data_IF_024609965107
#
_entry.id   IF_024609965107
#
_cell.length_a   1.000
_cell.length_b   1.000
_cell.length_c   1.000
_cell.angle_alpha   90.00
_cell.angle_beta   90.00
_cell.angle_gamma   90.00
#
_symmetry.space_group_name_H-M   'P 1'
#
loop_
_entity.id
_entity.type
_entity.pdbx_description
1 polymer ?
#
# COMPACT_ATOMS: atom_id res chain seq x y z
N UNK A 1 -3.33 -5.84 19.62
CA UNK A 1 -2.30 -5.11 18.54
C UNK A 1 -3.45 -4.88 17.63
N UNK A 2 -4.10 -3.92 17.28
CA UNK A 2 -4.46 -3.12 16.10
C UNK A 2 -3.84 -2.33 14.63
N UNK A 3 -4.62 -2.88 13.83
CA UNK A 3 -3.71 -2.62 12.60
C UNK A 3 -4.63 -1.55 11.91
N UNK A 4 -3.95 -0.82 11.24
CA UNK A 4 -4.41 1.06 10.93
C UNK A 4 -4.00 0.90 9.64
N UNK A 5 -5.19 0.77 8.26
CA UNK A 5 -4.53 0.72 7.40
C UNK A 5 -4.24 2.52 6.64
N UNK A 6 -3.22 2.59 6.11
CA UNK A 6 -3.31 4.28 5.40
C UNK A 6 -3.23 3.54 4.10
N UNK A 7 -4.03 4.63 3.01
CA UNK A 7 -3.74 5.10 2.18
C UNK A 7 -4.24 6.20 1.45
N UNK A 8 -3.97 6.78 0.19
CA UNK A 8 -4.30 8.09 -0.66
C UNK A 8 -4.41 7.91 -1.93
N UNK A 9 -4.73 9.18 -2.62
CA UNK A 9 -4.88 9.13 -3.74
C UNK A 9 -3.23 9.44 -4.54
N UNK A 10 -3.03 9.07 -6.09
CA UNK A 10 -1.53 9.94 -6.25
C UNK A 10 -1.46 11.29 -6.05
N UNK A 11 -0.10 11.81 -5.59
CA UNK A 11 0.16 13.40 -5.50
C UNK A 11 -0.79 13.91 -3.90
N UNK A 12 -1.17 12.62 -3.35
CA UNK A 12 -2.24 13.35 -2.19
C UNK A 12 -0.94 13.44 -0.84
N UNK A 13 0.55 13.24 -1.08
CA UNK A 13 1.77 13.41 -0.18
C UNK A 13 1.16 12.27 1.41
N UNK A 14 0.41 10.87 0.90
CA UNK A 14 0.95 9.65 1.93
C UNK A 14 2.34 9.76 2.77
N UNK A 15 3.04 9.65 1.48
CA UNK A 15 4.90 9.45 1.66
C UNK A 15 5.17 10.50 2.77
N UNK A 16 4.39 11.77 2.74
CA UNK A 16 5.15 12.62 3.87
C UNK A 16 4.79 12.65 5.00
N UNK A 17 3.20 11.93 5.19
CA UNK A 17 2.32 11.67 6.23
C UNK A 17 2.92 10.46 6.57
N UNK A 18 3.63 9.23 6.35
CA UNK A 18 4.30 8.34 6.70
C UNK A 18 5.74 8.37 7.00
N UNK A 19 6.39 9.56 6.45
CA UNK A 19 7.61 10.13 7.35
C UNK A 19 7.66 10.24 8.54
N UNK A 20 6.36 11.52 8.63
CA UNK A 20 6.38 11.78 10.05
C UNK A 20 5.64 10.78 11.06
N UNK A 21 4.76 9.95 10.69
CA UNK A 21 4.24 9.14 11.81
C UNK A 21 5.00 8.32 11.94
N UNK A 22 6.87 7.42 11.24
CA UNK A 22 7.65 7.22 11.62
C UNK A 22 8.60 7.77 12.29
N UNK A 23 8.74 9.63 12.69
CA UNK A 23 9.38 9.78 13.67
C UNK A 23 8.71 10.50 14.74
N UNK A 24 7.16 9.93 14.65
CA UNK A 24 6.76 9.83 16.19
C UNK A 24 6.91 8.56 16.82
N UNK A 25 7.75 7.74 16.15
CA UNK A 25 7.71 6.53 16.52
C UNK A 25 6.87 5.23 16.23
N UNK A 26 5.48 5.79 15.06
CA UNK A 26 4.73 4.77 14.61
C UNK A 26 5.63 3.68 14.19
N UNK A 27 5.40 2.19 14.05
CA UNK A 27 5.55 1.16 13.25
C UNK A 27 4.86 0.90 11.90
N UNK A 28 5.47 0.91 11.20
CA UNK A 28 5.31 1.44 9.60
C UNK A 28 5.89 -0.44 9.02
N UNK A 29 5.16 -0.56 8.37
CA UNK A 29 4.79 -1.52 7.09
C UNK A 29 3.88 -0.86 5.53
N UNK A 30 5.04 -1.36 5.21
CA UNK A 30 4.80 -0.84 3.49
C UNK A 30 4.45 -2.21 3.17
N UNK A 31 3.17 -2.72 2.41
CA UNK A 31 2.84 -3.71 2.00
C UNK A 31 3.40 -4.08 0.23
N UNK A 32 3.31 -2.94 -0.22
CA UNK A 32 4.30 -2.53 -1.48
C UNK A 32 5.58 -3.30 -1.41
N UNK A 33 6.70 -3.05 -0.98
CA UNK A 33 7.62 -3.54 -0.25
C UNK A 33 7.44 -5.31 0.14
N UNK A 34 6.56 -5.64 0.91
CA UNK A 34 6.75 -7.07 0.73
C UNK A 34 6.21 -7.86 -0.43
N UNK A 35 5.39 -7.04 -1.24
CA UNK A 35 4.79 -7.56 -2.21
C UNK A 35 5.89 -8.06 -3.39
N UNK A 36 6.87 -7.38 -3.54
CA UNK A 36 8.44 -7.45 -3.89
C UNK A 36 9.35 -8.16 -3.55
N UNK A 37 9.43 -8.23 -2.03
CA UNK A 37 9.98 -9.38 -1.40
C UNK A 37 9.98 -10.50 -1.49
N UNK A 38 8.64 -11.08 -1.46
CA UNK A 38 8.27 -12.29 -1.29
C UNK A 38 8.16 -12.95 -2.77
N UNK A 39 8.68 -12.09 -4.12
CA UNK A 39 8.70 -12.71 -5.39
C UNK A 39 10.50 -13.09 -5.20
N UNK A 40 10.96 -12.49 -4.72
CA UNK A 40 12.36 -12.23 -4.66
C UNK A 40 13.23 -14.44 -4.53
N UNK A 41 14.22 -14.48 -5.75
CA UNK A 41 14.76 -15.49 -5.16
C UNK A 41 15.26 -16.58 -3.89
N UNK A 42 15.02 -17.32 -3.29
CA UNK A 42 14.42 -18.41 -2.47
C UNK A 42 13.09 -18.21 -1.90
N UNK A 43 12.34 -17.29 -1.96
CA UNK A 43 10.55 -16.97 -1.59
C UNK A 43 9.93 -18.53 -2.40
N UNK A 44 9.20 -18.79 -1.69
CA UNK A 44 7.86 -20.36 -2.26
C UNK A 44 7.00 -19.22 -3.35
N UNK A 45 7.17 -17.90 -3.44
CA UNK A 45 6.26 -17.75 -4.36
C UNK A 45 6.74 -17.30 -5.37
N UNK A 46 8.57 -17.16 -5.59
CA UNK A 46 8.82 -17.19 -6.50
C UNK A 46 9.07 -18.35 -7.50
N UNK A 47 9.51 -19.01 -7.10
CA UNK A 47 9.36 -20.51 -7.38
C UNK A 47 8.09 -21.26 -7.98
N UNK A 48 7.04 -20.87 -7.37
CA UNK A 48 5.66 -21.21 -8.03
C UNK A 48 4.57 -20.18 -9.20
N UNK A 49 5.51 -19.43 -9.41
CA UNK A 49 5.74 -18.09 -10.55
C UNK A 49 6.77 -18.86 -11.24
N UNK A 50 7.65 -19.52 -11.48
CA UNK A 50 9.21 -20.18 -12.32
C UNK A 50 7.80 -21.62 -12.84
N UNK A 51 7.29 -21.70 -11.90
CA UNK A 51 6.90 -23.15 -12.12
C UNK A 51 6.00 -23.03 -12.96
N UNK A 52 4.53 -21.67 -12.95
CA UNK A 52 3.18 -21.55 -13.60
C UNK A 52 3.55 -20.51 -14.92
N UNK A 53 4.79 -19.74 -14.68
CA UNK A 53 5.12 -19.10 -16.35
C UNK A 53 6.20 -19.30 -17.00
N UNK A 54 6.74 -19.99 -16.41
CA UNK A 54 7.94 -20.17 -17.00
C UNK A 54 9.53 -19.77 -16.81
N UNK A 55 10.37 -19.97 -17.52
CA UNK A 55 12.08 -19.03 -17.04
C UNK A 55 11.96 -18.26 -17.74
N UNK A 56 11.14 -17.38 -18.88
CA UNK A 56 10.87 -16.28 -19.65
C UNK A 56 10.54 -15.28 -18.76
N UNK A 57 9.98 -15.52 -17.99
CA UNK A 57 9.75 -14.48 -16.48
C UNK A 57 11.06 -14.44 -15.30
N UNK A 58 12.45 -14.52 -15.83
CA UNK A 58 13.32 -14.48 -15.17
C UNK A 58 14.14 -13.34 -16.10
N UNK A 59 14.85 -12.57 -15.20
CA UNK A 59 16.20 -11.63 -15.80
C UNK A 59 16.92 -13.28 -16.08
N UNK A 60 18.06 -12.27 -16.01
CA UNK A 60 19.70 -13.06 -16.13
C UNK A 60 20.18 -13.83 -14.03
N UNK A 61 20.03 -12.76 -13.75
CA UNK A 61 20.15 -12.78 -12.20
C UNK A 61 19.19 -14.03 -11.31
N UNK A 62 18.08 -14.34 -11.95
CA UNK A 62 17.57 -15.08 -11.70
C UNK A 62 16.31 -14.30 -10.56
N UNK A 63 15.99 -13.05 -10.57
CA UNK A 63 14.87 -12.25 -9.93
C UNK A 63 13.62 -12.35 -11.33
N UNK A 64 12.79 -12.17 -10.62
CA UNK A 64 11.81 -11.70 -11.40
C UNK A 64 11.65 -10.50 -12.48
N UNK A 65 11.39 -10.77 -13.81
CA UNK A 65 11.85 -9.91 -14.81
C UNK A 65 10.36 -9.44 -14.65
N UNK A 66 9.85 -8.00 -14.80
CA UNK A 66 8.58 -7.83 -13.82
C UNK A 66 7.74 -7.12 -15.25
N UNK A 67 8.62 -6.91 -16.31
CA UNK A 67 8.14 -6.28 -17.20
C UNK A 67 7.53 -7.52 -18.04
N UNK A 68 8.38 -8.52 -18.50
CA UNK A 68 7.91 -9.81 -18.96
C UNK A 68 6.70 -10.23 -18.36
N UNK A 69 6.80 -10.62 -17.01
CA UNK A 69 5.12 -11.16 -16.40
C UNK A 69 4.77 -10.25 -16.51
N UNK A 70 4.69 -9.03 -16.40
CA UNK A 70 3.35 -7.78 -16.79
C UNK A 70 2.89 -7.86 -18.02
N UNK A 71 3.50 -7.99 -18.91
CA UNK A 71 3.17 -8.10 -20.60
C UNK A 71 2.28 -9.55 -21.12
N UNK A 72 2.70 -10.58 -19.96
CA UNK A 72 2.23 -11.65 -19.97
C UNK A 72 0.85 -12.09 -19.19
N UNK A 73 0.71 -11.14 -18.31
CA UNK A 73 -0.70 -11.24 -17.61
C UNK A 73 -1.56 -10.18 -17.84
N UNK A 74 -0.93 -9.17 -18.82
CA UNK A 74 -1.80 -7.70 -19.10
C UNK A 74 -3.24 -7.74 -19.75
N UNK A 75 -3.43 -8.64 -20.67
CA UNK A 75 -4.42 -9.12 -21.04
C UNK A 75 -5.26 -10.86 -21.04
N UNK A 76 -4.59 -11.01 -19.86
CA UNK A 76 -4.97 -12.53 -19.53
C UNK A 76 -5.30 -12.54 -18.18
N UNK A 77 -6.55 -12.38 -18.07
CA UNK A 77 -7.30 -12.37 -16.89
C UNK A 77 -6.97 -13.74 -15.91
N UNK A 78 -7.03 -15.24 -16.38
CA UNK A 78 -6.36 -16.35 -15.69
C UNK A 78 -5.79 -16.36 -15.11
N UNK A 79 -4.56 -15.77 -16.04
CA UNK A 79 -2.97 -16.09 -15.97
C UNK A 79 -2.59 -14.54 -14.43
N UNK A 80 -2.99 -13.68 -14.48
CA UNK A 80 -3.47 -12.78 -13.65
C UNK A 80 -4.07 -13.22 -12.09
N UNK A 81 -5.10 -14.02 -12.10
CA UNK A 81 -5.69 -14.55 -11.13
C UNK A 81 -4.53 -15.68 -10.73
N UNK A 82 -4.00 -16.79 -11.40
CA UNK A 82 -3.29 -17.10 -11.03
C UNK A 82 -1.84 -16.88 -9.85
N UNK A 83 -1.32 -15.95 -11.06
CA UNK A 83 -0.20 -15.06 -10.32
C UNK A 83 -0.94 -14.34 -8.62
N UNK A 84 -1.99 -14.23 -8.65
CA UNK A 84 -2.48 -13.60 -7.21
C UNK A 84 -2.83 -14.71 -6.32
N UNK A 85 -3.21 -15.93 -6.46
CA UNK A 85 -3.48 -16.87 -5.79
C UNK A 85 -2.16 -17.36 -5.19
N UNK A 86 -0.98 -17.00 -6.08
CA UNK A 86 0.62 -17.60 -5.94
C UNK A 86 1.21 -16.54 -4.23
N UNK A 87 0.72 -15.51 -4.75
CA UNK A 87 1.47 -14.44 -4.56
C UNK A 87 0.88 -13.84 -2.79
N UNK A 88 -0.90 -14.08 -3.19
CA UNK A 88 -1.59 -12.96 -1.76
C UNK A 88 -1.55 -14.23 -0.38
N UNK A 89 -0.84 -15.28 -0.69
CA UNK A 89 -0.77 -15.90 0.64
C UNK A 89 0.69 -15.64 1.13
N UNK A 90 1.32 -15.88 -0.07
CA UNK A 90 2.77 -15.54 0.81
C UNK A 90 2.73 -13.93 1.95
N UNK A 91 2.13 -12.80 0.66
CA UNK A 91 2.05 -11.35 1.48
C UNK A 91 1.61 -11.21 2.89
N UNK A 92 0.38 -12.04 2.89
CA UNK A 92 -0.04 -12.01 3.79
C UNK A 92 0.33 -12.95 5.14
N UNK A 93 1.30 -13.68 5.26
CA UNK A 93 2.26 -14.48 5.34
C UNK A 93 3.46 -13.24 6.00
N UNK A 94 4.15 -12.60 5.23
CA UNK A 94 5.17 -11.79 5.24
C UNK A 94 4.16 -10.86 6.21
N UNK A 95 3.58 -10.13 5.97
CA UNK A 95 2.79 -8.95 6.99
C UNK A 95 2.24 -9.47 7.97
N UNK A 96 2.07 -10.64 8.58
CA UNK A 96 1.58 -11.44 9.72
C UNK A 96 2.84 -11.86 10.53
N UNK A 97 4.12 -12.03 10.07
CA UNK A 97 4.96 -12.43 10.83
C UNK A 97 6.15 -10.84 11.10
N UNK A 98 5.65 -9.72 10.21
CA UNK A 98 6.53 -8.29 10.42
C UNK A 98 5.76 -7.80 11.42
N UNK A 99 4.12 -7.65 11.62
CA UNK A 99 3.37 -7.37 12.63
C UNK A 99 3.31 -8.02 13.48
N UNK A 100 3.49 -9.16 13.85
CA UNK A 100 4.26 -9.79 14.97
C UNK A 100 5.65 -9.10 15.70
N UNK A 101 6.75 -9.11 15.04
CA UNK A 101 7.98 -8.46 15.63
C UNK A 101 7.47 -7.14 16.04
N UNK A 102 6.60 -6.32 15.40
CA UNK A 102 6.16 -5.50 16.36
C UNK A 102 5.46 -5.75 17.20
N UNK A 103 4.83 -7.05 17.29
CA UNK A 103 3.58 -6.87 18.62
C UNK A 103 5.14 -7.48 19.41
N UNK A 104 5.60 -8.29 19.28
CA UNK A 104 6.98 -8.90 20.64
C UNK A 104 7.91 -7.51 21.25
N UNK A 105 7.87 -6.39 20.25
CA UNK A 105 8.50 -5.31 20.79
C UNK A 105 7.21 -4.66 21.45
N UNK A 106 6.26 -4.62 21.83
CA UNK A 106 4.96 -4.40 22.21
C UNK A 106 4.71 -3.12 21.81
N UNK A 107 4.50 -3.17 20.22
CA UNK A 107 3.56 -2.05 19.86
C UNK A 107 2.37 -2.14 19.95
N UNK A 108 1.37 -1.14 20.12
CA UNK A 108 -0.23 -1.41 20.24
C UNK A 108 -0.68 -1.12 18.89
N UNK A 109 -0.21 -0.54 18.27
CA UNK A 109 -0.40 -0.10 16.53
C UNK A 109 0.47 -0.36 15.36
N UNK A 110 0.14 -1.00 14.66
CA UNK A 110 0.92 -0.63 13.14
C UNK A 110 0.15 -0.50 12.28
N UNK A 111 0.78 0.64 11.46
CA UNK A 111 0.12 1.53 10.28
C UNK A 111 0.64 0.09 9.09
N UNK A 112 -0.21 -0.07 8.07
CA UNK A 112 -0.14 -0.50 7.21
C UNK A 112 -0.28 0.17 5.91
N UNK A 113 1.08 0.96 4.85
CA UNK A 113 0.85 1.31 3.79
C UNK A 113 0.17 0.75 2.77
N UNK A 114 -0.55 0.84 2.56
CA UNK A 114 -1.73 -0.09 1.54
C UNK A 114 -2.22 1.22 0.27
N UNK A 115 -1.86 0.90 -0.83
CA UNK A 115 -2.13 2.55 -1.49
C UNK A 115 -3.51 1.76 -2.18
N UNK A 116 -3.80 0.62 -2.25
CA UNK A 116 -4.92 -0.15 -3.07
C UNK A 116 -6.00 -0.78 -1.89
N UNK A 117 -6.26 -0.06 -0.98
CA UNK A 117 -6.67 -0.40 0.78
C UNK A 117 -8.74 -0.61 0.12
N UNK A 118 -9.28 0.35 -0.49
CA UNK A 118 -10.14 0.21 -0.63
C UNK A 118 -11.26 -0.68 -2.02
N UNK A 119 -10.17 -0.44 -3.04
CA UNK A 119 -9.88 -1.00 -4.54
C UNK A 119 -10.16 -2.34 -4.32
N UNK A 120 -9.15 -2.95 -3.81
CA UNK A 120 -9.41 -4.47 -3.00
C UNK A 120 -10.35 -5.04 -2.20
N UNK A 121 -10.48 -3.86 -1.31
CA UNK A 121 -11.52 -4.81 -0.22
C UNK A 121 -10.67 -5.70 0.91
N UNK A 122 -9.75 -6.38 0.13
CA UNK A 122 -9.30 -7.84 0.95
C UNK A 122 -8.76 -7.38 2.68
N UNK A 123 -8.00 -6.42 2.74
CA UNK A 123 -7.25 -6.41 3.87
C UNK A 123 -8.22 -5.24 5.09
N UNK A 124 -9.49 -4.59 4.65
CA UNK A 124 -10.27 -3.93 5.26
C UNK A 124 -10.27 -4.37 6.48
N UNK A 125 -10.90 -5.79 6.69
CA UNK A 125 -12.03 -6.48 7.50
C UNK A 125 -10.73 -6.75 8.67
N UNK A 126 -9.84 -6.33 8.61
CA UNK A 126 -7.73 -6.70 9.29
C UNK A 126 -7.89 -5.11 10.37
N UNK A 127 -8.50 -4.26 9.16
CA UNK A 127 -7.64 -2.83 9.86
C UNK A 127 -8.99 -2.32 10.69
N UNK A 128 -8.70 -2.21 12.16
CA UNK A 128 -9.83 -1.38 13.41
C UNK A 128 -9.76 0.55 12.81
N UNK A 129 -9.10 0.48 12.07
CA UNK A 129 -8.92 2.18 11.40
C UNK A 129 -8.44 2.40 10.24
N UNK A 130 -8.96 2.69 8.93
CA UNK A 130 -8.55 3.40 7.99
C UNK A 130 -8.39 4.70 8.13
N UNK A 131 -7.21 5.14 6.97
CA UNK A 131 -7.10 6.69 7.13
C UNK A 131 -6.84 7.03 5.70
N UNK A 132 -7.51 7.72 5.11
CA UNK A 132 -7.15 8.42 3.77
C UNK A 132 -6.25 9.91 3.86
N UNK A 133 -5.12 10.09 3.42
CA UNK A 133 -4.50 11.32 2.86
C UNK A 133 -5.29 11.77 1.54
N UNK A 134 -5.84 12.73 2.10
CA UNK A 134 -6.69 13.36 1.23
C UNK A 134 -6.01 14.81 0.52
N UNK A 135 -6.59 15.14 -0.48
CA UNK A 135 -5.96 16.47 -0.64
C UNK A 135 -6.88 16.66 -1.95
N UNK A 136 -7.61 17.71 -2.45
CA UNK A 136 -8.35 18.70 -3.04
C UNK A 136 -7.84 18.58 -4.63
N UNK A 137 -8.57 18.63 -5.71
CA UNK A 137 -8.44 18.33 -7.17
C UNK A 137 -7.14 18.70 -7.77
N UNK A 138 -6.94 20.12 -7.13
CA UNK A 138 -6.41 21.00 -8.16
C UNK A 138 -4.80 20.88 -6.66
N UNK A 139 -4.82 20.98 -6.13
CA UNK A 139 -3.51 20.53 -5.21
C UNK A 139 -3.38 19.30 -5.75
N UNK A 140 -3.60 18.22 -5.71
CA UNK A 140 -3.41 16.83 -6.15
C UNK A 140 -2.94 16.83 -8.18
N UNK A 141 -3.74 17.85 -9.14
CA UNK A 141 -3.22 17.89 -10.15
C UNK A 141 -2.08 18.54 -10.54
N UNK A 142 -1.71 19.82 -9.61
CA UNK A 142 -0.75 20.44 -9.76
C UNK A 142 1.14 19.40 -9.56
N UNK A 143 0.47 19.15 -8.15
CA UNK A 143 1.17 18.22 -7.57
C UNK A 143 1.69 16.93 -8.63
N UNK A 144 1.28 16.60 -9.26
CA UNK A 144 1.03 14.83 -10.06
C UNK A 144 1.94 15.79 -11.14
N UNK A 145 1.56 17.03 -11.82
CA UNK A 145 2.25 17.48 -12.59
C UNK A 145 3.68 18.08 -12.57
N UNK A 146 4.10 18.80 -11.69
CA UNK A 146 5.52 19.38 -11.23
C UNK A 146 6.13 17.81 -10.76
N UNK A 147 5.98 17.34 -9.93
CA UNK A 147 6.60 15.64 -9.28
C UNK A 147 6.94 14.95 -11.13
N UNK A 148 6.66 14.91 -11.57
CA UNK A 148 6.00 14.04 -13.00
C UNK A 148 7.00 14.60 -14.08
N UNK A 149 6.76 15.80 -14.29
CA UNK A 149 6.73 16.71 -15.39
C UNK A 149 6.23 16.48 -16.40
N UNK A 150 4.46 16.48 -16.22
CA UNK A 150 3.72 15.61 -17.13
C UNK A 150 3.00 16.78 -17.57
N UNK A 151 2.13 16.86 -18.93
CA UNK A 151 0.78 17.43 -19.60
C UNK A 151 -0.29 17.63 -18.27
N UNK A 152 -0.90 18.33 -17.92
CA UNK A 152 -2.14 18.62 -17.13
C UNK A 152 -3.24 17.13 -18.04
N UNK A 153 -3.68 16.35 -19.33
CA UNK A 153 -4.33 15.63 -19.56
C UNK A 153 -3.78 14.63 -19.21
N UNK A 154 -2.27 13.87 -19.51
CA UNK A 154 -2.13 12.95 -18.84
C UNK A 154 -1.88 12.99 -17.24
N UNK A 155 -1.88 13.76 -16.58
CA UNK A 155 -1.87 13.66 -14.96
C UNK A 155 -3.39 13.90 -14.71
N UNK A 156 -4.49 14.35 -15.36
CA UNK A 156 -5.90 14.03 -15.51
C UNK A 156 -6.39 12.20 -15.47
N UNK A 157 -5.69 12.26 -16.59
CA UNK A 157 -6.07 10.49 -16.99
C UNK A 157 -5.30 9.36 -16.01
N UNK A 158 -4.50 9.60 -15.43
CA UNK A 158 -3.47 8.87 -14.56
C UNK A 158 -4.63 9.12 -12.86
N UNK A 159 -5.22 10.28 -12.81
CA UNK A 159 -6.07 10.32 -11.51
C UNK A 159 -7.86 9.65 -11.83
N UNK A 160 -7.95 9.97 -12.92
CA UNK A 160 -9.21 9.10 -13.05
C UNK A 160 -8.97 8.10 -13.32
N UNK A 161 -7.50 6.97 -13.63
CA UNK A 161 -7.06 5.76 -13.36
C UNK A 161 -7.49 4.99 -11.68
N UNK A 162 -7.86 5.90 -11.01
CA UNK A 162 -7.84 5.64 -9.63
C UNK A 162 -9.33 5.67 -9.44
N UNK A 163 -9.60 5.12 -8.26
CA UNK A 163 -11.15 5.31 -7.21
C UNK A 163 -10.93 6.65 -6.96
N UNK A 164 -12.06 7.52 -6.98
CA UNK A 164 -12.25 8.99 -6.60
C UNK A 164 -11.41 9.41 -5.05
N UNK A 165 -10.47 10.05 -5.08
CA UNK A 165 -10.36 10.16 -3.89
C UNK A 165 -11.15 10.48 -2.70
N UNK A 166 -12.37 11.22 -2.86
CA UNK A 166 -13.70 11.66 -2.01
C UNK A 166 -14.50 10.49 -1.75
N UNK A 167 -14.69 9.37 -2.95
CA UNK A 167 -15.16 8.71 -2.63
C UNK A 167 -13.91 7.65 -1.42
N UNK A 168 -12.56 7.31 -1.59
CA UNK A 168 -11.75 6.47 -0.15
C UNK A 168 -12.01 7.72 0.54
N UNK A 169 -12.16 8.54 0.77
CA UNK A 169 -12.67 9.64 2.11
C UNK A 169 -13.50 9.30 3.02
N UNK A 170 -15.28 9.09 1.76
CA UNK A 170 -16.15 8.95 2.19
C UNK A 170 -15.65 7.38 3.19
N UNK A 171 -15.32 6.47 2.29
CA UNK A 171 -14.94 5.01 3.16
C UNK A 171 -14.40 4.85 3.95
N UNK A 172 -13.79 5.99 4.71
CA UNK A 172 -12.58 5.87 5.53
C UNK A 172 -13.12 6.06 6.81
N UNK A 173 -12.63 5.52 8.02
CA UNK A 173 -13.04 5.83 9.44
C UNK A 173 -12.62 7.57 9.70
N UNK A 174 -11.16 7.57 8.77
CA UNK A 174 -10.59 9.01 9.54
C UNK A 174 -9.72 9.54 8.21
N UNK A 175 -9.91 10.92 8.18
CA UNK A 175 -9.55 11.84 7.17
C UNK A 175 -8.13 12.83 7.56
N UNK A 176 -7.21 12.53 6.56
CA UNK A 176 -5.97 13.65 6.91
C UNK A 176 -5.60 14.52 5.58
N UNK A 177 -6.52 15.71 6.09
CA UNK A 177 -6.44 16.63 4.54
C UNK A 177 -5.16 17.25 4.52
N UNK A 178 -4.70 16.80 3.63
CA UNK A 178 -3.21 17.60 2.98
C UNK A 178 -3.19 18.84 1.80
N UNK A 179 -4.38 19.50 1.73
CA UNK A 179 -4.60 20.33 0.86
C UNK A 179 -3.84 21.15 0.70
N UNK A 180 -3.79 21.78 1.52
CA UNK A 180 -3.65 23.04 2.53
C UNK A 180 -1.56 23.16 2.86
N UNK A 181 -1.14 23.83 3.60
CA UNK A 181 0.07 23.77 4.30
C UNK A 181 0.61 22.78 5.04
N UNK A 182 1.09 22.41 4.58
CA UNK A 182 2.20 21.29 5.70
C UNK A 182 2.36 21.44 6.85
N UNK A 183 2.26 22.63 7.87
CA UNK A 183 2.22 23.25 9.24
C UNK A 183 0.58 22.28 9.82
N UNK A 184 -0.42 22.91 8.74
CA UNK A 184 -1.55 22.38 9.35
C UNK A 184 -1.56 20.41 9.09
N UNK A 185 -1.26 19.73 8.10
CA UNK A 185 -1.09 18.92 8.29
C UNK A 185 -0.77 17.96 9.02
N UNK A 186 0.86 18.86 9.70
CA UNK A 186 1.41 18.31 11.13
C UNK A 186 0.80 18.76 12.08
N UNK A 187 -0.17 19.57 12.01
CA UNK A 187 -1.24 19.63 13.54
C UNK A 187 -2.07 18.65 13.72
N UNK A 188 -2.76 18.19 12.24
CA UNK A 188 -3.70 17.08 12.50
C UNK A 188 -2.93 15.74 12.71
N UNK A 189 -1.21 15.37 12.81
CA UNK A 189 -0.77 14.63 13.43
C UNK A 189 -0.48 14.63 14.50
N UNK A 190 -0.51 15.90 14.90
CA UNK A 190 -0.32 16.03 16.64
C UNK A 190 -0.83 15.15 17.98
N UNK A 191 -0.07 14.42 18.44
CA UNK A 191 -0.52 13.49 19.40
C UNK A 191 -1.09 14.64 20.66
N UNK A 192 -0.69 15.75 20.74
CA UNK A 192 -1.51 16.49 21.74
C UNK A 192 -2.78 17.33 21.28
N UNK A 193 -3.07 17.63 20.18
CA UNK A 193 -3.68 18.61 19.71
C UNK A 193 -4.45 18.21 18.48
N UNK A 194 -3.97 16.80 17.63
CA UNK A 194 -4.67 16.31 16.18
C UNK A 194 -5.97 15.61 16.51
N UNK A 195 -6.92 16.11 16.10
CA UNK A 195 -8.49 15.09 15.66
C UNK A 195 -8.37 13.46 15.56
N UNK A 196 -7.12 13.42 14.85
CA UNK A 196 -6.52 12.34 14.17
C UNK A 196 -5.93 11.06 14.99
N UNK A 197 -5.43 11.68 16.13
CA UNK A 197 -4.87 10.46 17.11
C UNK A 197 -5.39 10.78 18.51
N UNK A 198 -6.11 11.70 18.67
CA UNK A 198 -7.32 12.21 20.15
C UNK A 198 -7.64 10.43 20.32
N UNK A 199 -7.84 9.49 19.38
CA UNK A 199 -8.68 8.37 19.99
C UNK A 199 -6.95 7.42 19.91
N UNK A 200 -6.20 7.33 19.49
CA UNK A 200 -4.62 7.21 19.14
C UNK A 200 -3.66 7.81 20.20
N UNK A 201 -3.41 7.36 21.44
CA UNK A 201 -2.61 7.92 22.70
C UNK A 201 -1.19 7.60 22.31
N UNK A 202 -0.77 8.65 21.76
CA UNK A 202 0.84 8.71 21.55
C UNK A 202 1.79 7.90 22.12
N UNK A 203 1.69 8.20 23.18
CA UNK A 203 2.37 7.39 24.00
C UNK A 203 2.09 5.17 23.59
N UNK A 204 0.96 4.76 23.77
CA UNK A 204 0.48 3.52 23.33
C UNK A 204 0.78 3.18 21.54
N UNK A 205 1.59 4.61 21.08
CA UNK A 205 2.12 3.94 19.58
C UNK A 205 3.31 3.35 19.90
N UNK A 206 4.47 3.62 20.69
CA UNK A 206 5.42 3.38 21.14
C UNK A 206 5.45 2.22 21.75
N UNK A 207 6.41 1.27 21.79
CA UNK A 207 6.58 -0.07 22.26
C UNK A 207 6.33 0.00 23.74
N UNK A 208 5.47 -0.63 24.12
CA UNK A 208 5.53 -0.47 25.99
C UNK A 208 6.68 -0.84 26.92
N UNK A 209 7.81 -1.24 26.33
CA UNK A 209 9.01 -0.88 26.72
C UNK A 209 9.70 0.29 26.77
N UNK A 210 9.15 0.95 26.37
CA UNK A 210 9.68 2.30 26.27
C UNK A 210 8.76 3.64 27.09
N UNK A 211 8.08 3.24 28.17
CA UNK A 211 7.39 3.72 29.19
C UNK A 211 8.10 3.90 30.57
N UNK A 212 8.22 4.77 30.98
CA UNK A 212 8.82 4.73 32.60
C UNK A 212 7.71 4.57 33.55
N UNK A 213 6.47 3.77 33.38
CA UNK A 213 6.19 3.91 34.30
C UNK A 213 4.88 2.78 33.92
N UNK A 214 5.33 1.40 33.88
CA UNK A 214 4.31 0.53 33.42
C UNK A 214 4.57 -1.18 34.40
N UNK A 215 3.80 -0.86 35.38
CA UNK A 215 3.42 -2.26 36.62
C UNK A 215 2.32 -2.54 35.47
N UNK A 216 1.95 -3.53 35.35
CA UNK A 216 0.52 -4.29 34.76
C UNK A 216 0.34 -5.36 35.72
N UNK A 217 0.06 -5.65 36.79
CA UNK A 217 -0.33 -6.83 37.35
C UNK A 217 -2.31 -7.49 36.33
N UNK A 218 -1.20 -8.86 35.79
CA UNK A 218 -2.35 -9.71 35.16
C UNK A 218 -3.61 -9.79 35.75
N UNK A 219 -4.33 -9.99 35.26
CA UNK A 219 -5.74 -10.32 35.92
C UNK A 219 -6.40 -11.79 35.18
N UNK A 220 -6.07 -12.56 36.34
CA UNK A 220 -6.20 -13.93 35.53
C UNK A 220 -7.40 -14.45 34.94
N UNK A 221 -8.75 -13.90 35.24
CA UNK A 221 -9.99 -14.18 34.95
C UNK A 221 -10.63 -13.60 33.51
N UNK A 222 -9.93 -13.65 32.89
CA UNK A 222 -10.63 -13.18 31.10
C UNK A 222 -10.15 -14.59 30.12
N UNK A 223 -11.53 -14.65 29.86
CA UNK A 223 -11.40 -15.72 29.27
C UNK A 223 -11.48 -15.63 27.38
N UNK A 224 -10.44 -16.13 26.96
CA UNK A 224 -10.61 -15.22 25.46
C UNK A 224 -11.64 -16.30 24.80
N UNK A 225 -12.36 -15.53 23.25
CA UNK A 225 -13.53 -16.07 22.57
C UNK A 225 -12.85 -17.04 21.75
N UNK A 226 -13.62 -18.23 21.21
CA UNK A 226 -13.06 -19.24 20.62
C UNK A 226 -13.25 -18.31 19.12
N UNK A 227 -12.65 -19.37 18.39
CA UNK A 227 -12.75 -19.33 17.07
C UNK A 227 -13.63 -20.17 16.12
N UNK A 228 -14.35 -19.32 15.15
CA UNK A 228 -15.17 -20.43 14.04
C UNK A 228 -14.52 -20.61 12.93
N UNK A 229 -14.86 -21.36 12.46
CA UNK A 229 -14.21 -21.79 11.19
C UNK A 229 -15.12 -22.01 9.86
N UNK A 230 -14.54 -21.42 8.88
CA UNK A 230 -14.69 -21.83 6.99
C UNK A 230 -15.97 -21.43 6.85
N UNK A 231 -16.61 -20.67 5.40
CA UNK A 231 -16.47 -20.88 4.23
C UNK A 231 -16.56 -20.09 3.02
N UNK A 232 -16.20 -19.51 1.84
CA UNK A 232 -16.31 -19.52 0.40
C UNK A 232 -17.93 -18.67 0.29
N UNK A 233 -17.84 -18.26 -0.92
CA UNK A 233 -18.42 -17.53 -1.52
C UNK A 233 -18.35 -16.19 -2.49
N UNK A 234 -18.00 -16.32 -3.88
CA UNK A 234 -18.27 -15.46 -4.54
C UNK A 234 -17.35 -13.85 -5.48
N UNK A 235 -16.85 -13.80 -6.36
CA UNK A 235 -16.71 -12.91 -7.38
C UNK A 235 -15.61 -12.14 -7.05
N UNK A 236 -14.29 -12.52 -7.49
CA UNK A 236 -13.12 -11.44 -7.32
C UNK A 236 -12.57 -10.62 -8.28
N UNK A 237 -12.20 -9.41 -8.10
CA UNK A 237 -11.13 -8.64 -9.12
C UNK A 237 -9.81 -8.80 -9.32
N UNK A 238 -9.39 -8.53 -10.15
CA UNK A 238 -7.93 -8.98 -10.43
C UNK A 238 -6.87 -8.04 -9.63
N UNK A 239 -5.88 -8.44 -9.56
CA UNK A 239 -5.02 -7.64 -8.79
C UNK A 239 -3.89 -6.75 -10.32
N UNK A 240 -5.05 -6.79 -11.05
CA UNK A 240 -4.22 -5.00 -11.87
C UNK A 240 -4.57 -3.91 -11.30
N UNK A 241 -5.19 -4.42 -9.99
CA UNK A 241 -4.81 -2.92 -8.86
C UNK A 241 -3.35 -2.62 -8.38
N UNK A 242 -2.98 -3.98 -8.05
CA UNK A 242 -1.56 -3.88 -7.82
C UNK A 242 -0.15 -3.87 -9.05
N UNK A 243 -0.54 -4.03 -10.10
CA UNK A 243 0.28 -3.91 -11.31
C UNK A 243 0.65 -2.47 -11.30
N UNK A 244 1.88 -2.10 -11.91
CA UNK A 244 2.40 -0.82 -11.75
C UNK A 244 1.74 -0.18 -13.21
N UNK A 245 1.35 1.00 -13.65
CA UNK A 245 0.94 2.05 -13.98
C UNK A 245 1.89 1.36 -15.64
N UNK A 246 1.29 1.12 -16.93
CA UNK A 246 2.37 1.13 -18.09
C UNK A 246 3.18 1.78 -18.19
N UNK A 247 4.27 1.83 -18.50
CA UNK A 247 4.96 3.17 -19.02
C UNK A 247 4.48 3.53 -20.37
N UNK A 248 4.70 4.88 -19.98
CA UNK A 248 4.55 5.79 -21.06
C UNK A 248 4.84 5.54 -22.33
N UNK A 249 4.49 5.36 -23.61
CA UNK A 249 5.00 4.99 -24.32
C UNK A 249 5.75 5.55 -25.38
N UNK A 250 6.82 5.31 -25.93
CA UNK A 250 7.57 6.32 -26.54
C UNK A 250 6.94 7.74 -26.78
N UNK A 251 7.86 8.51 -26.03
CA UNK A 251 7.36 10.49 -26.56
C UNK A 251 7.27 10.37 -27.86
N UNK A 252 6.05 11.65 -28.10
CA UNK A 252 5.91 12.26 -29.22
C UNK A 252 7.30 12.63 -30.29
N UNK A 253 8.43 12.86 -28.87
CA UNK A 253 10.02 13.13 -29.62
C UNK A 253 10.88 12.00 -30.26
N UNK A 254 10.46 10.49 -29.20
CA UNK A 254 11.56 9.37 -29.70
C UNK A 254 10.74 8.95 -31.40
N UNK A 255 9.48 9.10 -31.64
CA UNK A 255 9.00 8.77 -33.09
C UNK A 255 8.90 9.43 -34.13
N UNK A 256 9.45 10.70 -33.63
CA UNK A 256 10.15 11.70 -34.32
C UNK A 256 11.56 10.72 -34.92
N UNK A 257 12.57 10.73 -34.29
CA UNK A 257 13.84 10.14 -34.24
C UNK A 257 13.99 8.68 -34.66
N UNK A 258 12.90 7.89 -34.76
CA UNK A 258 12.55 6.44 -35.57
C UNK A 258 12.32 6.98 -37.12
N UNK A 259 12.19 7.75 -37.72
CA UNK A 259 11.48 8.25 -38.85
C UNK A 259 13.10 8.76 -39.28
N UNK A 260 13.61 9.16 -38.88
CA UNK A 260 15.10 9.59 -40.26
C UNK A 260 16.02 8.57 -40.49
N UNK A 261 15.94 7.50 -39.77
CA UNK A 261 16.81 6.01 -40.32
C UNK A 261 16.59 5.37 -41.35
N UNK A 262 15.61 5.22 -42.03
CA UNK A 262 14.66 4.59 -43.59
C UNK A 262 14.85 5.48 -44.49
N UNK A 263 16.00 5.01 -45.36
CA UNK A 263 16.19 6.01 -46.44
C UNK A 263 15.52 5.32 -47.67
N UNK A 264 16.00 6.04 -48.79
CA UNK A 264 17.04 5.56 -49.69
C UNK A 264 17.89 6.06 -49.30
#
# INVERSE_FOLDING_TARGET
>A
MFLVGLTGGIASGKSSVLQVLQQLGCAVIDVDVIARHVVQPGYPAHRRIVEAFGTEVLLENGDIDRKALGDLIFNQPDRRHLLNAITHPEICREMTKETFKYFLRGYRYVILDVPLLFETKKLLKYMKHTVVVYCDRDTQLARLMQRNNLKQEDAEARIKAQLPLEDKARMARHVLDNSGEWSVTKRQLDPQGGKFLRGWDPERMRPVLSHPRSTYTLNPDRALPRADPCLEGEKQPSVSSYTFPPSPGPSLQEQAQNRVHEGP
#
